data_IF_639506984377
#
_entry.id   IF_639506984377
#
_cell.length_a   1.000
_cell.length_b   1.000
_cell.length_c   1.000
_cell.angle_alpha   90.00
_cell.angle_beta   90.00
_cell.angle_gamma   90.00
#
_symmetry.space_group_name_H-M   'P 1'
#
loop_
_entity.id
_entity.type
_entity.pdbx_description
1 polymer ?
#
# COMPACT_ATOMS: atom_id res chain seq x y z
N UNK A 1 11.09 -11.95 5.30
CA UNK A 1 12.12 -12.12 3.93
C UNK A 1 13.32 -10.91 3.70
N UNK A 2 14.22 -11.07 3.94
CA UNK A 2 15.03 -10.18 3.86
C UNK A 2 15.32 -9.60 2.06
N UNK A 3 15.11 -8.08 1.98
CA UNK A 3 15.89 -7.84 1.06
C UNK A 3 16.73 -8.28 0.23
N UNK A 4 16.94 -8.86 -1.01
CA UNK A 4 17.79 -8.84 -2.15
C UNK A 4 18.90 -7.70 -2.14
N UNK A 5 20.09 -7.61 -2.07
CA UNK A 5 21.26 -6.95 -3.27
C UNK A 5 21.02 -6.77 -4.30
N UNK A 6 20.89 -5.86 -4.81
CA UNK A 6 21.23 -4.81 -6.29
C UNK A 6 21.93 -4.13 -6.47
N UNK A 7 22.85 -4.42 -7.54
CA UNK A 7 23.63 -4.08 -7.82
C UNK A 7 25.04 -3.87 -6.78
N UNK A 8 25.37 -3.14 -6.25
CA UNK A 8 26.40 -2.68 -5.50
C UNK A 8 26.32 -2.47 -3.91
N UNK A 9 24.83 -2.49 -3.92
CA UNK A 9 24.38 -1.78 -1.87
C UNK A 9 23.43 -2.71 -1.55
N UNK A 10 23.76 -3.37 -0.19
CA UNK A 10 22.66 -4.17 0.73
C UNK A 10 21.49 -3.38 0.85
N UNK A 11 20.35 -3.76 1.09
CA UNK A 11 19.10 -3.68 1.25
C UNK A 11 19.39 -2.31 2.60
N UNK A 12 20.26 -2.85 3.90
CA UNK A 12 20.34 -2.29 4.89
C UNK A 12 20.96 -0.83 4.42
N UNK A 13 22.49 -0.60 3.39
CA UNK A 13 22.79 0.31 3.19
C UNK A 13 21.71 1.23 2.25
N UNK A 14 20.87 0.62 1.59
CA UNK A 14 19.89 1.37 0.34
C UNK A 14 19.34 2.08 1.84
N UNK A 15 18.65 1.48 2.93
CA UNK A 15 17.70 2.34 3.97
C UNK A 15 18.78 3.29 4.64
N UNK A 16 19.70 2.55 5.31
CA UNK A 16 20.48 3.71 5.75
C UNK A 16 21.03 5.14 4.61
N UNK A 17 21.61 4.98 3.99
CA UNK A 17 21.29 6.20 2.68
C UNK A 17 20.47 7.01 2.74
N UNK A 18 19.22 6.87 2.94
CA UNK A 18 18.07 7.28 2.66
C UNK A 18 17.85 8.20 4.01
N UNK A 19 18.34 7.61 5.19
CA UNK A 19 18.26 8.15 6.74
C UNK A 19 19.43 9.07 6.69
N UNK A 20 20.83 8.76 5.93
CA UNK A 20 21.83 10.12 6.72
C UNK A 20 21.30 10.99 5.91
N UNK A 21 20.61 10.86 4.42
CA UNK A 21 20.03 12.72 3.68
C UNK A 21 19.21 13.08 4.52
N UNK A 22 18.46 12.57 5.75
CA UNK A 22 17.36 12.86 6.30
C UNK A 22 17.59 13.11 7.60
N UNK A 23 18.90 13.19 8.27
CA UNK A 23 19.69 13.21 9.25
C UNK A 23 19.09 12.35 10.24
N UNK A 24 19.16 11.36 10.45
CA UNK A 24 18.19 10.60 11.42
C UNK A 24 19.09 9.22 11.68
N UNK A 25 19.03 8.57 12.73
CA UNK A 25 19.34 7.47 12.94
C UNK A 25 19.86 6.25 11.89
N UNK A 26 20.65 5.48 11.69
CA UNK A 26 20.29 4.54 11.35
C UNK A 26 19.91 3.29 11.84
N UNK A 27 18.94 2.39 10.84
CA UNK A 27 18.71 1.14 11.76
C UNK A 27 19.74 -0.20 11.67
N UNK A 28 19.41 -1.04 12.54
CA UNK A 28 20.27 -2.12 12.67
C UNK A 28 19.94 -3.35 11.53
N UNK A 29 19.38 -3.05 11.08
CA UNK A 29 18.30 -4.18 9.99
C UNK A 29 17.47 -3.93 9.20
N UNK A 30 17.48 -4.67 8.43
CA UNK A 30 16.61 -4.18 6.71
C UNK A 30 15.48 -5.26 7.24
N UNK A 31 14.67 -5.49 8.05
CA UNK A 31 13.62 -6.44 7.37
C UNK A 31 12.52 -5.75 6.72
N UNK A 32 10.81 -6.46 6.97
CA UNK A 32 10.55 -6.19 6.49
C UNK A 32 9.53 -5.03 7.19
N UNK A 33 9.16 -4.58 8.56
CA UNK A 33 8.99 -4.06 8.98
C UNK A 33 9.44 -2.66 9.57
N UNK A 34 10.90 -2.53 8.89
CA UNK A 34 11.80 -1.31 9.06
C UNK A 34 11.37 -1.29 7.57
N UNK A 35 11.36 -1.81 6.31
CA UNK A 35 10.83 -1.31 4.69
C UNK A 35 9.65 -0.82 5.00
N UNK A 36 8.84 -1.35 5.71
CA UNK A 36 7.66 -0.45 5.63
C UNK A 36 7.36 0.88 6.34
N UNK A 37 7.78 0.96 7.01
CA UNK A 37 8.32 2.28 8.18
C UNK A 37 9.32 3.22 7.61
N UNK A 38 9.80 2.33 6.68
CA UNK A 38 10.86 3.92 6.29
C UNK A 38 10.42 4.16 4.85
N UNK A 39 9.05 3.05 4.23
CA UNK A 39 8.55 4.07 3.05
C UNK A 39 7.48 4.84 3.18
N UNK A 40 6.67 4.49 4.73
CA UNK A 40 5.86 5.27 5.40
C UNK A 40 6.89 6.81 5.21
N UNK A 41 7.16 6.78 5.74
CA UNK A 41 7.93 8.05 6.09
C UNK A 41 8.70 8.65 5.19
N UNK A 42 9.13 8.45 4.32
CA UNK A 42 9.41 8.61 3.12
C UNK A 42 8.30 9.00 2.13
N UNK A 43 7.79 8.23 1.73
CA UNK A 43 6.32 8.40 0.39
C UNK A 43 5.35 8.87 1.46
N UNK A 44 5.09 9.28 2.31
CA UNK A 44 3.80 10.25 2.74
C UNK A 44 3.51 11.21 2.40
N UNK A 45 1.90 10.98 1.24
CA UNK A 45 1.52 11.99 0.38
C UNK A 45 1.56 12.01 -0.80
N UNK A 46 2.54 11.13 -1.47
CA UNK A 46 2.86 10.68 -2.71
C UNK A 46 1.88 9.50 -3.53
N UNK A 47 1.08 9.26 -2.76
CA UNK A 47 0.14 8.21 -2.98
C UNK A 47 0.17 6.58 -3.02
N UNK A 48 1.89 6.54 -2.68
CA UNK A 48 2.18 5.21 -3.07
C UNK A 48 1.54 3.40 -1.96
N UNK A 49 1.29 4.42 -0.82
CA UNK A 49 0.81 3.39 0.64
C UNK A 49 0.01 2.55 -0.16
N UNK A 50 -0.93 2.64 -0.66
CA UNK A 50 -1.92 1.68 -1.09
C UNK A 50 -1.68 0.59 -1.65
N UNK A 51 -0.76 0.82 -2.88
CA UNK A 51 -0.06 -0.17 -3.35
C UNK A 51 0.93 -0.99 -3.30
N UNK A 52 1.74 -0.67 -2.13
CA UNK A 52 2.82 -1.46 -0.66
C UNK A 52 1.91 -2.08 -0.22
N UNK A 53 0.62 -1.61 0.26
CA UNK A 53 -0.44 -3.14 1.37
C UNK A 53 -0.80 -3.72 -0.08
N UNK A 54 -1.38 -3.48 -0.95
CA UNK A 54 -1.14 -4.49 -1.84
C UNK A 54 -0.44 -5.56 -2.45
N UNK A 55 0.94 -5.05 -2.98
CA UNK A 55 1.67 -5.86 -3.14
C UNK A 55 2.18 -6.77 -1.81
N UNK A 56 1.98 -6.55 -0.27
CA UNK A 56 2.38 -6.75 0.87
C UNK A 56 1.05 -7.85 1.01
N UNK A 57 -0.14 -7.65 0.74
CA UNK A 57 -1.07 -8.58 1.14
C UNK A 57 -1.56 -8.16 2.58
N UNK A 58 -1.41 -6.60 2.83
CA UNK A 58 -1.59 -6.33 3.80
C UNK A 58 -3.13 -4.84 4.26
N UNK A 59 -3.36 -4.93 2.96
CA UNK A 59 -4.23 -4.12 2.59
C UNK A 59 -5.71 -4.29 3.82
N UNK A 60 -6.32 -5.17 3.40
CA UNK A 60 -7.36 -5.02 4.65
C UNK A 60 -7.32 -5.42 5.72
N UNK A 61 -5.90 -6.23 6.48
CA UNK A 61 -5.80 -5.89 7.69
C UNK A 61 -5.51 -4.26 8.07
N UNK A 62 -4.50 -3.46 7.17
CA UNK A 62 -4.77 -2.17 8.03
C UNK A 62 -5.86 -1.47 7.48
N UNK A 63 -6.97 -1.55 6.74
CA UNK A 63 -7.89 -0.67 6.29
C UNK A 63 -9.08 -1.14 7.84
N UNK A 64 -8.98 -2.37 8.43
CA UNK A 64 -9.53 -3.17 9.43
C UNK A 64 -9.19 -2.55 10.54
N UNK A 65 -7.38 -2.43 10.90
CA UNK A 65 -6.98 -1.63 11.95
C UNK A 65 -7.78 -0.06 12.10
N UNK A 66 -7.75 0.28 10.45
CA UNK A 66 -8.08 1.87 10.79
C UNK A 66 -9.62 2.35 10.94
N UNK A 67 -10.29 1.29 10.92
CA UNK A 67 -11.90 1.23 10.98
C UNK A 67 -12.02 1.11 12.62
N UNK A 68 -11.06 0.16 13.03
CA UNK A 68 -11.62 -0.10 14.70
C UNK A 68 -10.25 1.16 15.61
N UNK A 69 -9.46 1.68 14.77
CA UNK A 69 -8.53 2.94 15.87
C UNK A 69 -9.11 3.84 15.49
N UNK A 70 -9.41 4.80 14.44
CA UNK A 70 -9.42 6.20 14.23
C UNK A 70 -10.93 6.44 14.51
N UNK A 71 -10.95 7.11 15.36
CA UNK A 71 -12.57 8.09 15.62
C UNK A 71 -12.93 8.85 14.17
N UNK A 72 -12.06 9.53 13.66
CA UNK A 72 -12.77 10.30 12.29
C UNK A 72 -13.16 9.51 11.42
N UNK A 73 -12.70 8.37 10.92
CA UNK A 73 -12.72 7.82 10.01
C UNK A 73 -14.46 6.57 10.66
N UNK A 74 -14.45 6.29 11.95
CA UNK A 74 -16.01 5.96 12.70
C UNK A 74 -16.67 7.26 12.32
N UNK A 75 -16.67 8.16 12.28
CA UNK A 75 -17.31 9.79 12.35
C UNK A 75 -17.85 10.04 10.93
N UNK A 76 -16.82 9.65 9.82
CA UNK A 76 -17.11 10.10 8.80
C UNK A 76 -17.37 9.05 7.34
N UNK A 77 -17.16 7.58 7.85
CA UNK A 77 -16.80 6.61 7.39
C UNK A 77 -18.88 6.41 7.49
N UNK A 78 -19.67 7.04 6.70
CA UNK A 78 -20.98 6.06 6.04
C UNK A 78 -20.61 5.03 5.44
N UNK A 79 -20.76 3.44 6.00
CA UNK A 79 -20.31 2.68 5.76
C UNK A 79 -20.76 1.86 4.32
N UNK A 80 -20.99 2.87 3.55
CA UNK A 80 -21.63 2.71 2.49
C UNK A 80 -20.95 3.55 1.48
N UNK A 81 -19.54 4.12 1.58
CA UNK A 81 -19.02 4.79 0.94
C UNK A 81 -17.66 4.77 1.24
N UNK A 82 -16.90 4.50 1.89
CA UNK A 82 -15.44 5.02 2.38
C UNK A 82 -14.67 3.60 3.20
N UNK A 83 -16.07 2.16 3.58
CA UNK A 83 -15.54 0.98 3.73
C UNK A 83 -14.98 0.36 2.80
N UNK A 84 -13.26 -0.16 2.84
CA UNK A 84 -12.84 -0.94 2.52
C UNK A 84 -13.84 -2.57 1.91
N UNK A 85 -14.37 -2.86 1.07
CA UNK A 85 -14.25 -4.09 0.89
C UNK A 85 -13.57 -4.92 0.18
N UNK A 86 -12.98 -5.92 1.07
CA UNK A 86 -12.59 -7.05 0.42
C UNK A 86 -13.18 -8.05 -0.93
N UNK A 87 -11.99 -8.48 -1.47
CA UNK A 87 -12.50 -8.65 -2.98
C UNK A 87 -12.89 -8.31 -3.99
N UNK A 88 -12.88 -6.73 -3.25
CA UNK A 88 -13.07 -5.88 -4.43
C UNK A 88 -12.51 -4.25 -4.43
N UNK A 89 -12.24 -4.08 -3.83
CA UNK A 89 -11.17 -2.58 -3.45
C UNK A 89 -10.12 -2.78 -3.52
N UNK A 90 -9.49 -4.08 -3.51
CA UNK A 90 -8.46 -4.28 -4.01
C UNK A 90 -8.11 -4.06 -5.91
N UNK A 91 -8.93 -4.30 -6.33
CA UNK A 91 -9.41 -3.96 -7.99
C UNK A 91 -9.83 -2.93 -8.23
N UNK A 92 -9.13 -1.84 -9.02
CA UNK A 92 -9.64 -0.54 -9.70
C UNK A 92 -10.93 -1.48 -11.04
N UNK A 93 -11.55 -0.52 -10.45
CA UNK A 93 -12.58 -1.36 -11.68
C UNK A 93 -12.40 -0.76 -13.63
N UNK A 94 -12.55 -1.62 -14.21
CA UNK A 94 -12.07 -1.33 -15.80
C UNK A 94 -13.11 -0.10 -16.16
N UNK A 95 -12.71 0.74 -16.90
CA UNK A 95 -13.69 1.87 -17.54
C UNK A 95 -14.79 1.68 -18.06
N UNK A 96 -15.79 2.09 -17.87
CA UNK A 96 -17.38 1.33 -18.58
C UNK A 96 -16.82 0.78 -20.35
N UNK A 97 -16.23 2.48 -20.94
CA UNK A 97 -16.10 2.64 -22.37
C UNK A 97 -15.55 1.20 -22.62
N UNK A 98 -14.28 0.46 -21.57
CA UNK A 98 -13.76 -0.46 -22.13
C UNK A 98 -14.60 -1.65 -21.97
N UNK A 99 -15.14 -1.78 -20.87
CA UNK A 99 -15.74 -2.98 -21.05
C UNK A 99 -17.02 -3.26 -21.78
N UNK A 100 -17.51 -2.06 -22.19
CA UNK A 100 -19.14 -2.03 -23.30
C UNK A 100 -17.87 -2.25 -24.72
N UNK A 101 -17.06 -1.74 -25.06
CA UNK A 101 -16.32 -1.10 -26.66
C UNK A 101 -15.59 -2.40 -26.87
N UNK A 102 -14.71 -3.35 -25.85
CA UNK A 102 -14.07 -3.83 -26.11
C UNK A 102 -14.39 -5.61 -26.35
N UNK A 103 -14.46 -6.29 -27.12
CA UNK A 103 -15.55 -7.67 -27.45
C UNK A 103 -14.59 -8.81 -26.50
N UNK A 104 -13.80 -8.25 -26.30
CA UNK A 104 -12.59 -9.53 -25.47
C UNK A 104 -13.11 -9.71 -23.84
N UNK A 105 -13.27 -8.08 -23.40
CA UNK A 105 -13.49 -7.85 -22.10
C UNK A 105 -14.86 -8.48 -21.94
N UNK A 106 -15.02 -9.74 -21.12
CA UNK A 106 -16.71 -10.19 -21.29
C UNK A 106 -17.10 -9.64 -19.72
N UNK A 107 -16.41 -9.14 -18.58
CA UNK A 107 -16.92 -8.56 -17.43
C UNK A 107 -15.54 -7.64 -16.99
N UNK A 108 -16.12 -6.66 -15.94
CA UNK A 108 -15.35 -6.02 -14.71
C UNK A 108 -14.65 -6.94 -14.06
N UNK A 109 -13.78 -5.80 -13.00
CA UNK A 109 -12.63 -6.81 -12.06
C UNK A 109 -13.59 -7.16 -11.19
N UNK A 110 -13.49 -8.38 -10.43
CA UNK A 110 -14.68 -8.80 -8.99
C UNK A 110 -14.75 -7.85 -7.99
N UNK A 111 -16.19 -7.78 -8.14
CA UNK A 111 -16.88 -6.53 -7.44
C UNK A 111 -17.93 -5.21 -7.84
N UNK A 112 -17.13 -5.27 -8.98
CA UNK A 112 -17.06 -4.31 -10.02
C UNK A 112 -18.44 -4.34 -11.22
#
# INVERSE_FOLDING_TARGET
>A
MGGKATANITPLEAINRVRDRAGVPHVAEANMETIENERILELTYEGFRFFDLLRWGKVVERFRELEASDPLFKKFSRAQYMGFQENKNEWIPLPIDEVEGNPYIVKNNPGW
#
